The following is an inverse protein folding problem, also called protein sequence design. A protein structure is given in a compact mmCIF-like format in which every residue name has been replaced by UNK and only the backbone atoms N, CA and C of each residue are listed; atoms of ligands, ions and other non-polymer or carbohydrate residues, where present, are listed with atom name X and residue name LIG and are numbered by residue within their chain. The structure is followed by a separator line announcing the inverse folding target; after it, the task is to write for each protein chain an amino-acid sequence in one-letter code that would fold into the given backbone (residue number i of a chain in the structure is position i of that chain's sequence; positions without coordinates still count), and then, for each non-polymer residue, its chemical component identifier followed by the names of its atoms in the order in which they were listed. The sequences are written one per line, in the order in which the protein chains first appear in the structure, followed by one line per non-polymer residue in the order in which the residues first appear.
data_IF_765937409524
#
_entry.id   IF_765937409524
#
_cell.length_a   1.000
_cell.length_b   1.000
_cell.length_c   1.000
_cell.angle_alpha   90.00
_cell.angle_beta   90.00
_cell.angle_gamma   90.00
#
_symmetry.space_group_name_H-M   'P 1'
#
loop_
_entity.id
_entity.type
_entity.pdbx_description
1 polymer ?
#
# COMPACT_ATOMS: atom_id res chain seq x y z
N UNK A 1 -14.73 16.56 -22.41
CA UNK A 1 -12.97 16.21 -21.48
C UNK A 1 -13.12 15.03 -21.66
N UNK A 2 -11.92 14.25 -21.64
CA UNK A 2 -11.43 12.96 -21.58
C UNK A 2 -10.37 13.11 -20.73
N UNK A 3 -10.43 11.87 -20.17
CA UNK A 3 -9.34 11.29 -18.87
C UNK A 3 -7.89 11.56 -19.56
N UNK A 4 -6.83 11.52 -19.08
CA UNK A 4 -5.77 11.27 -19.60
C UNK A 4 -5.42 9.54 -18.97
N UNK A 5 -4.77 8.78 -19.79
CA UNK A 5 -5.06 7.48 -19.44
C UNK A 5 -3.00 7.03 -19.26
N UNK A 6 -2.99 7.42 -18.37
CA UNK A 6 -1.41 7.48 -18.33
C UNK A 6 -0.69 5.47 -18.83
N UNK A 7 -0.52 4.79 -19.99
CA UNK A 7 -0.80 3.36 -20.02
C UNK A 7 0.72 2.96 -19.46
N UNK A 8 1.84 3.51 -18.41
CA UNK A 8 2.37 3.09 -18.46
C UNK A 8 2.46 2.32 -16.88
N UNK A 9 1.56 3.86 -16.32
CA UNK A 9 1.32 3.43 -14.83
C UNK A 9 0.01 1.94 -14.90
N UNK A 10 -0.73 2.27 -15.88
CA UNK A 10 -2.11 1.42 -16.25
C UNK A 10 -1.55 -0.30 -15.74
N UNK A 11 -0.19 -0.01 -16.87
CA UNK A 11 0.15 -1.72 -16.91
C UNK A 11 1.06 -1.80 -15.91
N UNK A 12 1.32 -1.41 -14.86
CA UNK A 12 2.03 -1.39 -13.69
C UNK A 12 1.22 -1.74 -12.85
N UNK A 13 0.42 -1.02 -12.47
CA UNK A 13 -0.89 -1.55 -11.52
C UNK A 13 -1.81 -2.52 -11.80
N UNK A 14 -1.72 -3.09 -12.90
CA UNK A 14 -2.16 -4.14 -13.27
C UNK A 14 -1.60 -5.26 -13.44
N UNK A 15 -0.28 -5.25 -13.56
CA UNK A 15 0.79 -6.44 -13.09
C UNK A 15 1.04 -6.77 -11.86
N UNK A 16 0.76 -5.67 -10.92
CA UNK A 16 1.03 -5.79 -9.30
C UNK A 16 -0.07 -6.50 -9.02
N UNK A 17 -1.41 -6.24 -10.01
CA UNK A 17 -2.73 -7.04 -9.19
C UNK A 17 -3.30 -8.58 -9.41
N UNK A 18 -2.03 -8.78 -10.74
CA UNK A 18 -1.90 -9.96 -11.18
C UNK A 18 -0.76 -10.92 -9.98
N UNK A 19 -0.01 -10.08 -9.12
CA UNK A 19 0.54 -11.19 -8.05
C UNK A 19 -0.52 -11.40 -7.15
N UNK A 20 -1.48 -10.41 -6.75
CA UNK A 20 -2.27 -10.85 -5.97
C UNK A 20 -3.55 -11.78 -5.67
N UNK A 21 -3.52 -12.43 -4.97
CA UNK A 21 -4.70 -13.79 -5.22
C UNK A 21 -6.11 -12.87 -5.46
N UNK A 22 -6.83 -13.63 -6.44
CA UNK A 22 -8.41 -12.95 -6.83
C UNK A 22 -9.11 -12.78 -5.80
N UNK A 23 -8.93 -13.37 -4.62
CA UNK A 23 -10.03 -13.75 -3.75
C UNK A 23 -9.53 -12.41 -2.32
N UNK A 24 -8.42 -11.99 -2.37
CA UNK A 24 -7.96 -10.79 -1.65
C UNK A 24 -7.40 -9.60 -2.50
N UNK A 25 -7.80 -9.13 -3.86
CA UNK A 25 -8.33 -7.92 -4.23
C UNK A 25 -9.00 -6.78 -3.91
N UNK A 26 -9.82 -7.11 -3.22
CA UNK A 26 -10.62 -5.81 -2.89
C UNK A 26 -10.30 -5.74 -1.08
N UNK A 27 -8.62 -5.80 -0.72
CA UNK A 27 -8.01 -5.72 1.00
C UNK A 27 -6.60 -5.48 0.23
N UNK A 28 -6.34 -4.71 -0.81
CA UNK A 28 -5.55 -3.51 -1.16
C UNK A 28 -5.74 -2.55 -0.89
N UNK A 29 -4.05 -1.63 -0.17
CA UNK A 29 -3.97 -0.39 0.13
C UNK A 29 -2.87 0.14 -1.06
N UNK A 30 -2.95 1.25 -1.50
CA UNK A 30 -1.98 2.45 -2.64
C UNK A 30 -1.23 2.84 -1.70
N UNK A 31 -0.62 3.29 -0.84
CA UNK A 31 -0.25 3.56 0.31
C UNK A 31 1.26 5.00 -0.69
N UNK A 32 0.48 6.40 -0.13
CA UNK A 32 0.96 7.71 -0.52
C UNK A 32 0.58 7.66 -1.66
N UNK A 33 -0.30 6.85 -2.51
CA UNK A 33 -0.87 7.66 -4.06
C UNK A 33 -2.19 7.75 -3.97
N UNK A 34 -2.42 8.32 -5.21
CA UNK A 34 -3.51 9.25 -5.76
C UNK A 34 -4.57 8.01 -5.70
N UNK A 35 -5.72 8.26 -5.83
CA UNK A 35 -7.30 8.02 -6.20
C UNK A 35 -6.95 7.04 -7.18
N UNK A 36 -6.24 7.61 -8.49
CA UNK A 36 -6.22 7.22 -9.60
C UNK A 36 -5.62 5.46 -9.62
N UNK A 37 -4.60 5.39 -8.44
CA UNK A 37 -4.31 4.06 -8.93
C UNK A 37 -5.80 3.11 -8.48
N UNK A 38 -6.34 3.22 -8.05
CA UNK A 38 -7.14 2.10 -7.50
C UNK A 38 -8.33 2.28 -9.39
N UNK A 39 -8.22 3.23 -9.31
CA UNK A 39 -9.12 2.93 -11.29
C UNK A 39 -7.74 2.31 -11.86
N UNK A 40 -6.52 2.72 -12.04
CA UNK A 40 -5.73 1.43 -12.50
C UNK A 40 -5.86 0.12 -12.22
N UNK A 41 -6.16 -0.36 -10.83
CA UNK A 41 -5.89 -1.31 -10.24
C UNK A 41 -7.73 -1.89 -10.23
N UNK A 42 -8.21 -1.13 -10.60
CA UNK A 42 -9.64 -1.81 -10.84
C UNK A 42 -10.34 -2.26 -9.20
N UNK A 43 -9.74 -1.74 -8.68
CA UNK A 43 -10.75 -2.01 -7.69
C UNK A 43 -11.51 -0.75 -6.89
N UNK A 44 -12.03 -1.20 -5.03
CA UNK A 44 -12.29 0.13 -4.39
C UNK A 44 -11.22 0.40 -3.02
N UNK A 45 -11.10 1.49 -2.97
CA UNK A 45 -10.62 1.26 -1.61
C UNK A 45 -11.14 0.27 -0.16
N UNK A 46 -10.30 0.05 0.74
CA UNK A 46 -10.67 -0.67 1.62
C UNK A 46 -10.45 -0.08 3.45
N UNK A 47 -9.51 1.18 3.02
CA UNK A 47 -9.99 1.92 4.11
C UNK A 47 -10.58 3.65 3.75
N UNK A 48 -10.38 3.86 5.28
CA UNK A 48 -10.80 5.64 5.35
C UNK A 48 -9.72 6.32 4.73
N UNK A 49 -8.31 6.15 5.31
CA UNK A 49 -7.30 6.97 4.54
C UNK A 49 -6.78 6.06 3.35
N UNK A 50 -7.17 5.95 2.11
CA UNK A 50 -6.73 5.31 1.05
C UNK A 50 -5.75 6.02 0.11
N UNK A 51 -5.39 7.27 0.27
CA UNK A 51 -4.95 8.42 -0.29
C UNK A 51 -3.87 9.51 0.63
N UNK A 52 -2.59 9.66 0.06
CA UNK A 52 -1.43 10.29 0.61
C UNK A 52 -1.86 10.12 2.24
N UNK A 53 -1.21 9.15 2.36
CA UNK A 53 -1.48 8.94 3.85
C UNK A 53 -0.62 9.68 4.81
N UNK A 54 0.73 9.36 4.23
CA UNK A 54 1.80 10.57 5.31
C UNK A 54 0.96 11.89 5.04
N UNK A 55 0.39 12.40 4.18
CA UNK A 55 0.21 13.80 4.19
C UNK A 55 -0.92 13.94 5.07
N UNK A 56 -1.64 13.28 5.17
CA UNK A 56 -2.57 13.26 6.22
C UNK A 56 -2.06 13.17 7.74
N UNK A 57 -1.97 12.47 7.85
CA UNK A 57 -0.59 12.29 9.61
C UNK A 57 -0.18 13.17 9.59
N UNK A 58 -0.06 14.21 8.91
CA UNK A 58 1.10 15.18 8.87
C UNK A 58 0.13 16.28 9.53
N UNK A 59 -1.08 16.51 9.90
CA UNK A 59 -1.88 17.44 9.67
C UNK A 59 -1.71 17.32 11.20
N UNK A 60 -2.17 16.60 12.13
CA UNK A 60 -2.15 16.68 13.26
C UNK A 60 -1.71 15.26 13.81
N UNK A 61 -1.31 15.29 15.11
CA UNK A 61 -0.84 13.77 15.81
C UNK A 61 -2.11 12.99 15.69
N UNK A 62 -3.35 13.42 15.79
CA UNK A 62 -5.02 12.93 16.51
C UNK A 62 -4.86 12.29 15.19
N UNK A 63 -4.92 13.01 13.70
CA UNK A 63 -4.91 12.08 12.40
C UNK A 63 -4.05 11.17 12.30
N UNK A 64 -2.57 10.92 12.86
CA UNK A 64 -1.85 10.22 12.46
C UNK A 64 -2.14 8.97 13.44
N UNK A 65 -2.61 9.05 14.29
CA UNK A 65 -2.81 8.09 14.92
C UNK A 65 -4.66 6.98 14.43
N UNK A 66 -5.05 8.23 14.33
CA UNK A 66 -6.63 7.64 13.79
C UNK A 66 -6.07 6.55 11.98
N UNK A 67 -5.27 7.56 11.41
CA UNK A 67 -4.43 6.74 10.11
C UNK A 67 -3.72 5.23 10.52
N UNK A 68 -3.44 5.19 11.83
CA UNK A 68 -2.45 3.89 11.93
C UNK A 68 -3.67 2.83 12.58
N UNK A 69 -4.63 3.63 13.16
CA UNK A 69 -6.03 2.47 13.93
C UNK A 69 -6.34 2.13 13.13
N UNK A 70 -6.56 2.86 11.99
CA UNK A 70 -7.66 2.28 10.81
C UNK A 70 -6.94 0.85 10.02
N UNK A 71 -5.09 1.50 9.99
CA UNK A 71 -5.00 0.08 9.17
C UNK A 71 -4.79 -0.90 10.29
N UNK A 72 -4.83 -0.91 11.55
CA UNK A 72 -4.68 -1.70 12.91
C UNK A 72 -5.98 -2.30 12.31
N UNK A 73 -6.54 -1.51 12.81
CA UNK A 73 -8.37 -2.55 12.81
C UNK A 73 -8.83 -3.21 10.90
N UNK A 74 -8.89 -2.87 10.25
CA UNK A 74 -8.90 -2.65 8.83
C UNK A 74 -8.05 -3.76 8.70
N UNK A 75 -6.99 -4.12 9.15
CA UNK A 75 -5.62 -5.04 8.31
C UNK A 75 -5.90 -5.26 7.09
N UNK A 76 -5.90 -4.71 6.32
CA UNK A 76 -5.53 -4.66 4.77
C UNK A 76 -4.66 -5.74 4.30
N UNK A 77 -4.90 -7.45 3.41
CA UNK A 77 -4.02 -8.10 3.67
C UNK A 77 -3.16 -7.74 2.45
N UNK A 78 -2.80 -6.47 1.89
CA UNK A 78 -1.60 -5.89 0.90
C UNK A 78 -1.61 -4.47 1.00
N UNK A 79 -0.31 -4.61 1.37
CA UNK A 79 -0.04 -2.62 1.22
C UNK A 79 0.66 -2.82 -0.11
N UNK A 80 0.46 -1.94 -0.92
CA UNK A 80 1.58 -1.45 -1.90
C UNK A 80 2.17 -0.30 -1.65
N UNK A 81 3.48 -0.09 -2.11
CA UNK A 81 3.89 1.32 -1.61
C UNK A 81 5.27 1.20 -2.44
N UNK A 82 5.64 2.55 -3.01
CA UNK A 82 7.25 3.15 -3.75
C UNK A 82 8.23 2.58 -2.78
N UNK A 83 9.40 1.99 -3.40
CA UNK A 83 10.49 1.80 -2.81
C UNK A 83 11.62 2.49 -3.33
N UNK A 84 12.35 3.22 -2.01
CA UNK A 84 13.01 4.13 -2.22
C UNK A 84 14.47 3.90 -1.35
N UNK A 85 15.23 3.19 -2.49
CA UNK A 85 16.78 2.75 -2.04
C UNK A 85 16.12 1.52 -1.80
N UNK A 86 16.23 1.35 -0.69
CA UNK A 86 15.84 -0.52 -0.47
C UNK A 86 14.70 -0.44 0.81
N UNK A 87 13.61 0.92 0.77
CA UNK A 87 12.90 0.87 1.61
C UNK A 87 11.64 1.28 1.76
N UNK A 88 10.64 1.20 2.29
CA UNK A 88 9.22 1.63 1.80
C UNK A 88 9.38 2.93 2.13
N UNK A 89 8.85 3.33 1.34
CA UNK A 89 8.42 5.11 0.78
C UNK A 89 6.92 5.63 1.60
N UNK A 90 7.62 5.37 3.50
CA UNK A 90 6.81 5.84 4.33
C UNK A 90 7.37 6.93 5.24
N UNK A 91 7.15 8.01 5.50
CA UNK A 91 7.91 9.15 6.11
C UNK A 91 7.61 9.33 8.00
N UNK A 92 5.81 8.61 7.91
CA UNK A 92 5.89 8.44 9.46
C UNK A 92 6.74 7.35 9.99
N UNK A 93 7.03 7.90 10.77
CA UNK A 93 7.80 6.26 11.81
C UNK A 93 7.11 5.02 11.91
N UNK A 94 6.04 5.28 12.65
CA UNK A 94 5.33 4.41 13.43
C UNK A 94 4.69 3.81 12.20
N UNK A 95 4.17 4.22 11.43
CA UNK A 95 3.42 3.63 10.32
C UNK A 95 4.40 2.82 9.25
N UNK A 96 5.77 3.48 9.36
CA UNK A 96 6.67 2.39 8.84
C UNK A 96 7.07 1.26 9.55
N UNK A 97 6.89 1.03 10.72
CA UNK A 97 7.46 0.03 11.67
C UNK A 97 6.01 -0.81 12.34
N UNK A 98 4.87 0.11 11.96
CA UNK A 98 3.65 -0.77 11.58
C UNK A 98 3.75 -1.61 10.40
N UNK A 99 4.18 -0.94 9.36
CA UNK A 99 4.26 -2.14 8.03
C UNK A 99 5.75 -2.84 8.15
N UNK A 100 6.66 -2.36 8.48
CA UNK A 100 7.38 -3.92 8.88
C UNK A 100 6.95 -4.99 9.83
N UNK A 101 6.54 -4.58 10.70
CA UNK A 101 6.22 -5.64 11.97
C UNK A 101 4.86 -6.51 11.35
N UNK A 102 4.15 -5.78 10.37
CA UNK A 102 3.27 -6.83 10.40
C UNK A 102 2.91 -7.13 8.95
N UNK A 103 3.81 -6.72 7.96
CA UNK A 103 4.01 -7.38 6.52
C UNK A 103 5.33 -7.77 6.27
N UNK A 104 5.10 -7.99 5.20
CA UNK A 104 6.58 -8.95 4.63
C UNK A 104 6.05 -8.38 2.82
N UNK A 105 7.48 -8.27 2.48
CA UNK A 105 7.77 -7.69 1.22
C UNK A 105 7.55 -9.13 0.44
N UNK A 106 6.65 -9.24 -0.50
CA UNK A 106 6.25 -10.40 -1.17
C UNK A 106 6.40 -10.23 -2.55
N UNK A 107 6.29 -9.16 -3.40
CA UNK A 107 7.07 -9.01 -4.95
C UNK A 107 7.29 -7.28 -5.15
N UNK A 108 7.60 -7.22 -6.11
CA UNK A 108 8.54 -6.14 -6.68
C UNK A 108 7.62 -5.83 -8.20
N UNK A 109 7.27 -4.73 -8.73
CA UNK A 109 6.74 -4.40 -9.46
C UNK A 109 7.98 -3.11 -10.18
N UNK A 110 8.38 -3.09 -11.33
CA UNK A 110 8.94 -1.64 -11.86
C UNK A 110 8.44 -1.07 -12.78
N UNK A 111 8.62 0.03 -13.18
CA UNK A 111 8.00 1.37 -13.94
C UNK A 111 9.11 2.12 -14.59
N UNK A 112 10.07 1.56 -15.27
CA UNK A 112 11.13 2.35 -16.21
C UNK A 112 10.41 3.10 -16.54
N UNK A 113 9.29 3.52 -17.08
CA UNK A 113 9.28 5.22 -18.05
C UNK A 113 9.25 6.01 -16.48
N UNK A 114 8.67 5.91 -15.24
CA UNK A 114 9.38 7.14 -14.47
C UNK A 114 10.33 6.37 -13.26
N UNK A 115 10.96 5.01 -13.56
CA UNK A 115 12.09 5.32 -12.76
C UNK A 115 11.14 4.92 -11.63
N UNK A 116 10.67 4.35 -11.11
CA UNK A 116 10.03 3.78 -9.47
C UNK A 116 9.73 2.83 -9.59
N UNK A 117 9.85 2.08 -8.59
CA UNK A 117 9.61 0.45 -7.99
C UNK A 117 8.82 0.85 -6.38
N UNK A 118 7.61 -0.21 -6.86
CA UNK A 118 6.76 -0.96 -6.11
C UNK A 118 7.39 -2.00 -5.41
N UNK A 119 6.97 -2.22 -4.11
CA UNK A 119 7.17 -2.96 -2.88
C UNK A 119 5.55 -3.50 -3.01
N UNK A 120 5.30 -4.95 -3.60
CA UNK A 120 3.97 -5.63 -2.61
C UNK A 120 4.20 -6.24 -1.56
N UNK A 121 3.37 -5.69 -0.25
CA UNK A 121 3.56 -6.24 1.08
C UNK A 121 2.42 -7.11 1.49
N UNK A 122 2.54 -8.25 1.72
CA UNK A 122 1.71 -8.79 2.22
C UNK A 122 1.53 -9.10 3.63
N UNK A 123 0.23 -8.74 4.48
CA UNK A 123 -0.01 -9.08 5.88
C UNK A 123 0.22 -10.57 6.30
N UNK A 124 1.16 -10.51 7.44
CA UNK A 124 1.73 -12.06 7.85
C UNK A 124 1.13 -11.91 9.46
N UNK A 125 0.81 -13.15 9.41
CA UNK A 125 0.50 -13.46 11.19
C UNK A 125 1.49 -14.41 11.77
N UNK A 126 2.83 -14.62 11.35
CA UNK A 126 3.52 -15.22 12.26
C UNK A 126 4.30 -14.58 13.36
N UNK A 127 4.21 -13.39 13.73
CA UNK A 127 4.65 -13.41 15.05
C UNK A 127 3.62 -14.07 15.76
N UNK A 128 2.43 -13.66 15.70
CA UNK A 128 1.61 -14.28 16.82
C UNK A 128 1.30 -15.85 16.66
N UNK A 129 1.45 -16.31 15.64
CA UNK A 129 1.53 -17.96 15.66
C UNK A 129 2.47 -17.92 15.88
N UNK A 130 3.54 -17.95 16.26
CA UNK A 130 5.04 -18.52 16.61
C UNK A 130 5.29 -18.26 18.02
N UNK A 131 4.89 -17.10 18.22
CA UNK A 131 5.02 -17.12 19.40
C UNK A 131 4.67 -18.06 20.60
N UNK A 132 3.20 -18.50 20.16
CA UNK A 132 2.99 -19.33 20.88
C UNK A 132 4.00 -20.60 20.84
N UNK A 133 3.89 -20.76 20.23
CA UNK A 133 4.51 -21.78 20.10
C UNK A 133 5.41 -22.08 20.16
#
# INVERSE_FOLDING_TARGET
ERLYINEALNQSFSSIMEQIPQNEKNSVVFYNMEAQAYLYAGIHPCVKYFTHQDFHGSISSDTQKDVITQFASVRPKWIVVEIVGEDPDVENEEMKQFLLDNYELKGLEQNSNRNEEYGIYGYHQSKEGKSGR
#
